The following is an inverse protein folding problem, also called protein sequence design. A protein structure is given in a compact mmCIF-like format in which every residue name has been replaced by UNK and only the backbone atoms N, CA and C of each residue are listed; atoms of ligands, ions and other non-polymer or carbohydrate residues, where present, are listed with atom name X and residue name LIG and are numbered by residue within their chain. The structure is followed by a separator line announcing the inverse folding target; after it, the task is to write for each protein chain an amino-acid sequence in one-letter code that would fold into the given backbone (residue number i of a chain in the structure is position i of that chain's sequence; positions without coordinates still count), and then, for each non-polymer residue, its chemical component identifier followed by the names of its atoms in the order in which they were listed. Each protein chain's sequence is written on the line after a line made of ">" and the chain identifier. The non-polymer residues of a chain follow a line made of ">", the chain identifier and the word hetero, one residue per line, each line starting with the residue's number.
data_IF_370709930190
#
_entry.id   IF_370709930190
#
_cell.length_a   1.000
_cell.length_b   1.000
_cell.length_c   1.000
_cell.angle_alpha   90.00
_cell.angle_beta   90.00
_cell.angle_gamma   90.00
#
_symmetry.space_group_name_H-M   'P 1'
#
loop_
_entity.id
_entity.type
_entity.pdbx_description
1 polymer ?
#
# COMPACT_ATOMS: atom_id res chain seq x y z
N UNK A 1 16.67 -24.75 20.99
CA UNK A 1 16.74 -24.54 19.71
C UNK A 1 16.33 -22.78 19.21
N UNK A 2 17.31 -22.10 18.93
CA UNK A 2 17.00 -20.95 18.67
C UNK A 2 17.56 -20.24 17.20
N UNK A 3 16.73 -20.09 16.76
CA UNK A 3 16.67 -19.81 14.89
C UNK A 3 16.80 -18.60 14.88
N UNK A 4 17.53 -17.66 15.32
CA UNK A 4 17.67 -16.33 14.76
C UNK A 4 18.01 -16.34 13.51
N UNK A 5 16.95 -15.82 12.91
CA UNK A 5 17.19 -15.62 11.13
C UNK A 5 17.50 -14.40 10.71
N UNK A 6 18.94 -14.22 10.36
CA UNK A 6 19.78 -12.86 10.24
C UNK A 6 18.87 -12.48 8.88
N UNK A 7 19.00 -10.95 10.06
CA UNK A 7 18.62 -9.87 9.32
C UNK A 7 19.89 -8.73 8.56
N UNK A 8 19.68 -9.61 7.33
CA UNK A 8 21.27 -8.55 6.20
C UNK A 8 20.60 -8.54 5.02
N UNK A 9 20.54 -7.74 4.19
CA UNK A 9 20.89 -7.55 3.07
C UNK A 9 20.51 -6.14 2.91
N UNK A 10 21.07 -5.04 3.25
CA UNK A 10 21.41 -3.88 3.04
C UNK A 10 21.75 -3.84 1.55
N UNK A 11 21.35 -3.72 0.47
CA UNK A 11 21.96 -3.24 -0.90
C UNK A 11 21.02 -2.34 -1.83
N UNK A 12 21.50 -1.18 -1.30
CA UNK A 12 20.97 0.18 -2.18
C UNK A 12 22.66 0.76 -2.46
N UNK A 13 23.05 -0.21 -3.34
CA UNK A 13 24.67 0.38 -4.14
C UNK A 13 24.00 -0.26 -5.67
N UNK A 14 23.34 0.56 -6.51
CA UNK A 14 23.80 1.16 -7.97
C UNK A 14 23.57 2.20 -8.56
N UNK A 15 24.04 3.78 -8.72
CA UNK A 15 24.21 4.59 -9.22
C UNK A 15 24.64 4.50 -9.97
N UNK A 16 24.95 3.54 -11.25
CA UNK A 16 25.72 3.42 -12.50
C UNK A 16 25.74 4.85 -13.48
N UNK A 17 26.67 5.33 -12.86
CA UNK A 17 27.05 6.52 -14.00
C UNK A 17 27.76 6.23 -14.31
N UNK A 18 27.14 6.08 -16.14
CA UNK A 18 28.36 6.13 -17.32
C UNK A 18 27.45 5.72 -18.54
N UNK A 19 27.49 6.72 -19.40
CA UNK A 19 27.39 6.62 -20.64
C UNK A 19 27.45 5.82 -21.88
N UNK A 20 25.88 6.21 -22.23
CA UNK A 20 25.91 5.90 -23.53
C UNK A 20 26.18 7.33 -24.61
N UNK A 21 27.11 7.22 -25.05
CA UNK A 21 27.85 8.47 -26.11
C UNK A 21 26.93 7.78 -27.61
N UNK A 22 25.93 8.97 -27.92
CA UNK A 22 25.57 8.39 -29.55
C UNK A 22 25.33 9.92 -29.70
N UNK A 23 26.29 10.46 -30.56
CA UNK A 23 26.14 11.80 -31.23
C UNK A 23 25.33 11.22 -32.48
N UNK A 24 24.57 11.75 -32.99
CA UNK A 24 24.82 11.95 -34.76
C UNK A 24 23.41 11.96 -35.30
N UNK A 25 23.02 13.23 -35.89
CA UNK A 25 22.13 13.03 -37.14
C UNK A 25 20.74 13.07 -37.04
N UNK A 26 19.95 14.53 -37.19
CA UNK A 26 19.03 14.88 -38.05
C UNK A 26 17.81 15.15 -37.64
N UNK A 27 17.00 16.22 -37.58
CA UNK A 27 15.88 16.76 -37.40
C UNK A 27 14.77 15.92 -38.11
N UNK A 28 13.28 15.03 -36.96
CA UNK A 28 12.45 14.89 -37.59
C UNK A 28 11.43 15.37 -36.12
N UNK A 29 10.92 16.41 -36.69
CA UNK A 29 9.86 17.56 -36.58
C UNK A 29 8.73 16.46 -35.77
N UNK A 30 7.90 16.08 -34.58
CA UNK A 30 7.05 16.06 -33.23
C UNK A 30 7.31 16.44 -32.35
N UNK A 31 6.32 17.67 -31.62
CA UNK A 31 6.11 17.20 -30.34
C UNK A 31 5.00 16.29 -30.06
N UNK A 32 5.14 14.84 -29.90
CA UNK A 32 4.44 14.19 -29.24
C UNK A 32 4.75 13.84 -27.72
N UNK A 33 4.06 14.55 -27.29
CA UNK A 33 4.25 14.19 -25.94
C UNK A 33 3.66 13.03 -25.72
N UNK A 34 4.41 12.73 -25.24
CA UNK A 34 4.40 10.97 -24.60
C UNK A 34 4.58 11.14 -23.01
N UNK A 35 2.56 12.31 -22.71
CA UNK A 35 1.91 12.01 -21.51
C UNK A 35 1.48 10.10 -21.75
N UNK A 36 2.32 9.53 -21.21
CA UNK A 36 2.67 8.35 -20.29
C UNK A 36 1.70 9.10 -19.36
N UNK A 37 0.28 9.25 -19.72
CA UNK A 37 -0.65 9.30 -18.54
C UNK A 37 -0.41 7.71 -17.47
N UNK A 38 0.44 8.26 -16.47
CA UNK A 38 0.49 7.31 -15.49
C UNK A 38 -0.83 7.47 -15.03
N UNK A 39 -1.75 6.22 -15.62
CA UNK A 39 -3.16 6.16 -14.92
C UNK A 39 -3.01 6.10 -12.99
N UNK A 40 -3.32 7.04 -12.69
CA UNK A 40 -4.04 7.20 -11.55
C UNK A 40 -3.45 6.00 -10.09
N UNK A 41 -2.66 6.90 -9.69
CA UNK A 41 -2.30 6.80 -8.62
C UNK A 41 -2.51 8.65 -7.64
N UNK A 42 -3.75 9.02 -8.21
CA UNK A 42 -3.97 9.95 -7.59
C UNK A 42 -4.97 9.21 -6.27
N UNK A 43 -3.76 9.50 -4.88
CA UNK A 43 -4.65 9.16 -3.86
C UNK A 43 -5.90 9.87 -3.58
N UNK A 44 -7.19 9.39 -4.08
CA UNK A 44 -8.51 9.68 -3.67
C UNK A 44 -8.44 9.14 -2.20
N UNK A 45 -7.51 9.10 -0.68
CA UNK A 45 -7.59 8.73 -0.06
C UNK A 45 -8.24 9.65 1.04
N UNK A 46 -9.88 10.30 0.36
CA UNK A 46 -9.99 10.98 1.07
C UNK A 46 -11.44 11.13 1.73
N UNK A 47 -11.88 9.65 1.43
CA UNK A 47 -13.23 8.90 2.24
C UNK A 47 -13.34 7.59 2.11
N UNK A 48 -12.25 7.21 1.42
CA UNK A 48 -12.70 5.36 1.67
C UNK A 48 -13.26 4.50 3.32
N UNK A 49 -13.57 3.71 3.39
CA UNK A 49 -13.83 3.41 4.10
C UNK A 49 -13.70 1.59 4.21
N UNK A 50 -13.67 1.06 5.10
CA UNK A 50 -12.99 -0.02 5.10
C UNK A 50 -14.60 -1.37 4.90
N UNK A 51 -14.88 -1.98 4.70
CA UNK A 51 -15.88 -2.90 4.23
C UNK A 51 -15.34 -4.42 4.02
N UNK A 52 -16.14 -5.51 3.94
CA UNK A 52 -16.46 -6.67 3.62
C UNK A 52 -15.85 -7.09 2.25
N UNK A 53 -15.00 -7.58 1.52
CA UNK A 53 -14.33 -7.98 0.19
C UNK A 53 -13.24 -7.02 0.02
N UNK A 54 -12.75 -6.01 0.36
CA UNK A 54 -11.55 -5.03 0.18
C UNK A 54 -10.21 -6.20 0.62
N UNK A 55 -9.79 -5.84 -0.61
CA UNK A 55 -8.09 -6.55 -0.29
C UNK A 55 -7.19 -6.21 0.55
N UNK A 56 -6.31 -6.89 0.94
CA UNK A 56 -5.01 -6.55 1.74
C UNK A 56 -4.61 -5.60 1.18
N UNK A 57 -4.13 -5.22 0.38
CA UNK A 57 -3.75 -3.62 0.04
C UNK A 57 -4.76 -2.52 -0.04
N UNK A 58 -5.73 -2.65 -0.34
CA UNK A 58 -6.78 -1.62 -0.18
C UNK A 58 -6.60 -1.19 1.42
N UNK A 59 -6.77 -2.07 1.99
CA UNK A 59 -6.49 -1.97 3.72
C UNK A 59 -5.49 -1.49 4.24
N UNK A 60 -4.06 -2.07 3.30
CA UNK A 60 -2.94 -1.21 3.80
C UNK A 60 -2.75 0.33 3.46
N UNK A 61 -3.55 0.27 2.27
CA UNK A 61 -3.68 1.87 1.66
C UNK A 61 -4.41 2.53 2.98
N UNK A 62 -5.14 1.76 3.25
CA UNK A 62 -6.47 2.97 4.25
C UNK A 62 -5.60 3.33 5.31
N UNK A 63 -5.26 1.92 5.97
CA UNK A 63 -5.39 1.82 7.70
C UNK A 63 -3.54 2.44 8.11
N UNK A 64 -2.73 2.04 6.98
CA UNK A 64 -1.26 1.78 6.98
C UNK A 64 -0.96 0.45 7.25
N UNK A 65 0.02 0.31 8.02
CA UNK A 65 0.87 -0.71 8.44
C UNK A 65 0.16 -1.64 9.54
N UNK A 66 -0.37 -2.57 9.59
CA UNK A 66 -0.64 -3.29 11.10
C UNK A 66 0.81 -3.23 12.02
N UNK A 67 0.56 -3.62 13.47
CA UNK A 67 1.04 -3.69 14.18
C UNK A 67 2.03 -4.96 14.15
N UNK A 68 0.96 -5.93 13.54
CA UNK A 68 1.33 -7.30 13.97
C UNK A 68 0.85 -8.02 13.34
N UNK A 69 0.79 -8.98 12.20
CA UNK A 69 0.53 -10.04 11.19
C UNK A 69 0.17 -11.44 11.74
N UNK A 70 -0.70 -12.07 12.25
CA UNK A 70 -0.98 -13.35 12.07
C UNK A 70 -1.46 -14.67 11.54
N UNK A 71 -0.78 -14.28 10.10
CA UNK A 71 -1.41 -15.04 9.04
C UNK A 71 -2.41 -13.83 8.73
N UNK A 72 -4.09 -14.62 8.49
CA UNK A 72 -4.88 -13.82 7.76
C UNK A 72 -5.96 -12.75 9.44
N UNK A 73 -5.11 -12.58 10.00
CA UNK A 73 -5.41 -11.57 11.04
C UNK A 73 -4.48 -10.47 11.76
N UNK A 74 -4.54 -9.10 11.07
CA UNK A 74 -3.75 -8.26 11.34
C UNK A 74 -4.02 -7.40 12.06
N UNK A 75 -3.38 -6.55 13.09
CA UNK A 75 -3.24 -6.29 14.58
C UNK A 75 -3.00 -4.60 14.28
N UNK A 76 -3.98 -4.03 14.95
CA UNK A 76 -3.79 -2.38 14.81
C UNK A 76 -3.68 -1.99 16.60
N UNK A 77 -3.29 -2.53 17.43
CA UNK A 77 -3.24 -2.94 18.46
C UNK A 77 -4.79 -3.30 19.20
N UNK A 78 -5.49 -2.57 19.39
CA UNK A 78 -6.60 -3.27 20.44
C UNK A 78 -7.65 -3.34 19.19
N UNK A 79 -7.39 -2.66 17.93
CA UNK A 79 -8.10 -3.14 16.71
C UNK A 79 -7.95 -4.01 16.23
N UNK A 80 -8.76 -4.72 15.42
CA UNK A 80 -8.01 -6.07 13.95
C UNK A 80 -9.10 -6.36 13.01
N UNK A 81 -8.19 -6.69 11.94
CA UNK A 81 -8.76 -6.84 10.44
C UNK A 81 -8.84 -8.39 10.07
N UNK A 82 -9.64 -9.23 10.32
CA UNK A 82 -9.14 -10.82 9.24
C UNK A 82 -9.52 -10.46 7.73
N UNK A 83 -9.07 -11.85 6.88
CA UNK A 83 -8.90 -11.47 6.04
C UNK A 83 -9.22 -13.18 6.02
N UNK A 84 -9.73 -13.05 4.35
CA UNK A 84 -9.75 -14.99 3.99
C UNK A 84 -9.61 -14.73 2.44
N UNK A 85 -8.76 -15.34 1.84
CA UNK A 85 -8.48 -15.29 0.39
C UNK A 85 -7.74 -13.83 0.24
N UNK A 86 -7.27 -13.63 0.66
CA UNK A 86 -7.16 -11.88 1.00
C UNK A 86 -8.09 -10.95 0.41
N UNK A 87 -8.76 -11.40 0.86
CA UNK A 87 -10.03 -10.50 1.22
C UNK A 87 -10.41 -10.13 2.54
N UNK A 88 -11.52 -8.81 3.14
CA UNK A 88 -11.47 -8.50 4.19
C UNK A 88 -12.80 -9.64 4.36
N UNK A 89 -13.20 -10.19 5.86
CA UNK A 89 -14.28 -10.95 5.90
C UNK A 89 -14.82 -10.17 7.08
N UNK A 90 -14.18 -9.99 8.37
CA UNK A 90 -14.67 -9.42 9.80
C UNK A 90 -13.37 -7.91 10.02
N UNK A 91 -13.62 -7.33 11.05
CA UNK A 91 -13.20 -6.03 11.69
C UNK A 91 -13.82 -6.36 13.27
N UNK A 92 -12.64 -5.47 13.94
CA UNK A 92 -13.30 -4.81 15.21
C UNK A 92 -12.59 -3.67 15.26
N UNK A 93 -12.99 -2.64 15.42
CA UNK A 93 -12.90 -1.29 15.49
C UNK A 93 -12.86 -1.14 17.40
N UNK A 94 -11.96 -0.34 17.63
CA UNK A 94 -12.06 -0.37 19.01
C UNK A 94 -11.66 1.72 19.20
N UNK A 95 -12.27 2.06 20.71
CA UNK A 95 -12.15 3.15 20.67
C UNK A 95 -10.79 4.35 21.19
N UNK A 96 -9.81 3.65 21.60
CA UNK A 96 -8.31 3.48 21.45
C UNK A 96 -7.46 3.83 20.50
N UNK A 97 -7.96 3.04 19.32
CA UNK A 97 -7.48 3.02 18.00
C UNK A 97 -8.32 2.60 17.25
N UNK A 98 -9.57 3.76 16.57
CA UNK A 98 -10.60 3.57 15.75
C UNK A 98 -10.02 3.13 14.16
N UNK A 99 -10.65 2.34 13.68
CA UNK A 99 -10.66 1.97 12.32
C UNK A 99 -11.19 2.60 11.18
N UNK A 100 -10.99 3.39 9.98
CA UNK A 100 -11.87 3.95 9.21
C UNK A 100 -12.98 3.06 8.51
N UNK A 101 -14.19 2.41 9.51
CA UNK A 101 -15.22 2.22 8.93
C UNK A 101 -16.23 2.90 8.69
N UNK A 102 -17.05 2.70 7.90
CA UNK A 102 -18.53 3.27 7.92
C UNK A 102 -19.26 3.51 9.40
N UNK A 103 -18.32 4.62 10.10
CA UNK A 103 -19.01 4.25 11.32
C UNK A 103 -20.66 5.48 10.97
N UNK A 104 -21.78 4.80 10.60
CA UNK A 104 -22.89 5.56 10.26
C UNK A 104 -23.66 5.35 11.78
N UNK A 105 -23.21 6.64 11.90
CA UNK A 105 -23.77 7.67 13.43
C UNK A 105 -24.98 7.07 13.72
N UNK A 106 -25.36 5.89 14.73
CA UNK A 106 -26.21 5.29 15.21
C UNK A 106 -26.50 6.25 16.70
N UNK A 107 -27.28 7.73 16.68
CA UNK A 107 -27.72 8.31 17.35
C UNK A 107 -29.22 7.67 17.90
N UNK A 108 -28.82 7.38 19.29
CA UNK A 108 -30.26 6.72 19.65
C UNK A 108 -30.47 7.90 20.61
#
# INVERSE_FOLDING_TARGET
>A
MLVIAALAVLGWTVHETSLQDTSDSADEDVPTQVDAVGVSHESVATDAVLHVGMSTDDVRSLEGEPVAVHGDLWEYGPSWVRFDHDEVVEWRSSPLRPLRTDTGLTAH
#
